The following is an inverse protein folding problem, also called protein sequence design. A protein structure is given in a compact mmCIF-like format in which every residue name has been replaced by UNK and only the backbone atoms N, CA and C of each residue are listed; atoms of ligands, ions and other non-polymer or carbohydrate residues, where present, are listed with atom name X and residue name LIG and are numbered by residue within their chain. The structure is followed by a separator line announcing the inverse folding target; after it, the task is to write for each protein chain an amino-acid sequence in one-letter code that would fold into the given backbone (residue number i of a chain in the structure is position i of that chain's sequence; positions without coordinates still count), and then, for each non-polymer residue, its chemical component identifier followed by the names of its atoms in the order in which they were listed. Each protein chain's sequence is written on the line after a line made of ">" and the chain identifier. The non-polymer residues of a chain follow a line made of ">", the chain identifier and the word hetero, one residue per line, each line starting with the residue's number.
data_IF_021698995155
#
_entry.id   IF_021698995155
#
_cell.length_a   1.000
_cell.length_b   1.000
_cell.length_c   1.000
_cell.angle_alpha   90.00
_cell.angle_beta   90.00
_cell.angle_gamma   90.00
#
_symmetry.space_group_name_H-M   'P 1'
#
loop_
_entity.id
_entity.type
_entity.pdbx_description
1 polymer ?
#
# COMPACT_ATOMS: atom_id res chain seq x y z
N UNK A 1 -9.76 -6.58 20.66
CA UNK A 1 -9.54 -5.66 20.68
C UNK A 1 -8.00 -5.11 19.68
N UNK A 2 -8.42 -4.33 18.59
CA UNK A 2 -7.65 -3.79 18.01
C UNK A 2 -6.70 -3.12 19.12
N UNK A 3 -4.94 -2.74 18.58
CA UNK A 3 -3.98 -1.68 19.06
C UNK A 3 -3.72 -0.55 18.30
N UNK A 4 -3.28 0.41 18.99
CA UNK A 4 -2.53 1.20 17.60
C UNK A 4 -0.51 0.75 17.83
N UNK A 5 -0.81 0.94 16.44
CA UNK A 5 1.36 0.58 16.23
C UNK A 5 1.46 1.93 15.58
N UNK A 6 2.54 2.23 16.03
CA UNK A 6 3.20 3.23 15.66
C UNK A 6 4.52 3.08 14.86
N UNK A 7 4.16 2.61 13.48
CA UNK A 7 5.11 2.11 12.55
C UNK A 7 5.36 3.68 11.47
N UNK A 8 5.13 5.10 11.87
CA UNK A 8 5.09 5.69 10.97
C UNK A 8 6.29 6.60 11.28
N UNK A 9 6.91 5.98 10.36
CA UNK A 9 9.19 6.87 10.76
C UNK A 9 9.31 8.23 10.43
N UNK A 10 10.39 9.38 10.89
CA UNK A 10 10.55 10.32 10.32
C UNK A 10 10.64 10.71 9.20
N UNK A 11 11.17 9.71 7.88
CA UNK A 11 10.84 9.89 6.72
C UNK A 11 9.46 10.23 6.05
N UNK A 12 8.23 8.97 6.77
CA UNK A 12 7.07 9.58 6.65
C UNK A 12 7.01 10.86 6.88
N UNK A 13 7.29 11.20 7.60
CA UNK A 13 6.96 13.09 8.31
C UNK A 13 7.72 13.71 7.85
N UNK A 14 8.93 13.20 7.16
CA UNK A 14 9.41 14.86 6.35
C UNK A 14 8.29 15.47 5.33
N UNK A 15 7.88 15.12 4.94
CA UNK A 15 6.65 15.54 3.85
C UNK A 15 5.87 17.00 4.40
N UNK A 16 6.68 18.19 4.04
CA UNK A 16 6.03 19.31 4.49
C UNK A 16 4.37 19.22 3.16
N UNK A 17 3.27 19.70 3.38
CA UNK A 17 2.01 19.95 2.58
C UNK A 17 1.78 21.20 2.66
N UNK A 18 1.51 21.84 1.63
CA UNK A 18 0.99 23.24 1.83
C UNK A 18 -0.71 23.21 1.49
N UNK A 19 -1.03 22.52 2.46
CA UNK A 19 -2.62 22.25 3.01
C UNK A 19 -3.68 23.40 2.14
N UNK A 20 -3.04 24.77 2.42
CA UNK A 20 -4.05 25.71 2.23
C UNK A 20 -3.66 26.11 0.30
N UNK A 21 -2.97 25.76 -0.19
CA UNK A 21 -2.36 26.25 -1.66
C UNK A 21 -3.13 24.53 -2.53
N UNK A 22 -3.13 23.62 -1.75
CA UNK A 22 -4.17 22.54 -2.20
C UNK A 22 -5.27 22.67 -2.24
N UNK A 23 -6.03 23.27 -1.35
CA UNK A 23 -7.96 23.83 -1.48
C UNK A 23 -7.88 24.31 -2.12
N UNK A 24 -6.90 25.71 -2.37
CA UNK A 24 -7.13 26.81 -3.98
C UNK A 24 -7.11 26.06 -4.89
N UNK A 25 -5.86 25.02 -5.41
CA UNK A 25 -5.80 24.56 -6.31
C UNK A 25 -6.21 23.80 -7.47
N UNK A 26 -7.74 24.31 -8.14
CA UNK A 26 -8.53 23.63 -8.60
C UNK A 26 -8.39 21.88 -8.26
N UNK A 27 -9.10 21.88 -7.53
CA UNK A 27 -9.30 20.68 -6.46
C UNK A 27 -10.09 19.49 -7.23
N UNK A 28 -10.97 20.11 -7.83
CA UNK A 28 -11.99 19.21 -8.28
C UNK A 28 -10.70 18.09 -9.91
N UNK A 29 -10.06 18.88 -10.21
CA UNK A 29 -9.38 18.86 -11.69
C UNK A 29 -8.29 18.14 -11.23
N UNK A 30 -7.74 18.24 -9.90
CA UNK A 30 -6.50 17.51 -9.06
C UNK A 30 -7.32 16.15 -8.71
N UNK A 31 -8.57 15.99 -8.14
CA UNK A 31 -9.34 14.98 -7.86
C UNK A 31 -9.72 13.74 -8.84
N UNK A 32 -9.92 14.37 -10.23
CA UNK A 32 -10.46 13.84 -10.84
C UNK A 32 -9.04 12.57 -11.68
N UNK A 33 -8.17 13.36 -12.09
CA UNK A 33 -6.51 13.01 -12.20
C UNK A 33 -6.07 11.96 -11.24
N UNK A 34 -6.52 12.25 -9.91
CA UNK A 34 -5.84 11.35 -8.91
C UNK A 34 -6.30 10.19 -8.92
N UNK A 35 -7.51 10.02 -8.87
CA UNK A 35 -8.42 8.70 -8.90
C UNK A 35 -8.10 8.10 -10.14
N UNK A 36 -8.04 8.55 -10.90
CA UNK A 36 -7.15 7.44 -12.40
C UNK A 36 -6.23 6.68 -11.62
N UNK A 37 -5.54 7.27 -10.52
CA UNK A 37 -4.21 6.11 -10.18
C UNK A 37 -3.18 5.90 -11.39
N UNK A 38 -3.17 6.64 -12.70
CA UNK A 38 -2.12 6.36 -13.46
C UNK A 38 -0.76 7.02 -13.25
N UNK A 39 -0.15 7.56 -14.07
CA UNK A 39 1.47 7.81 -14.04
C UNK A 39 1.02 9.27 -13.27
N UNK A 40 0.46 10.38 -13.70
CA UNK A 40 -0.12 11.50 -12.53
C UNK A 40 0.18 11.59 -11.42
N UNK A 41 -0.71 10.29 -11.07
CA UNK A 41 -1.03 10.53 -9.53
C UNK A 41 0.54 9.70 -8.96
N UNK A 42 0.85 8.78 -9.45
CA UNK A 42 2.85 8.21 -8.41
C UNK A 42 3.74 9.19 -9.25
N UNK A 43 3.95 9.59 -10.72
CA UNK A 43 5.62 10.55 -10.94
C UNK A 43 5.36 11.47 -11.06
N UNK A 44 3.72 11.75 -11.77
CA UNK A 44 3.50 13.30 -12.39
C UNK A 44 3.59 14.17 -11.72
N UNK A 45 3.01 15.29 -11.13
CA UNK A 45 3.02 16.75 -10.55
C UNK A 45 2.61 16.14 -9.14
N UNK A 46 2.88 17.13 -7.90
CA UNK A 46 3.03 16.94 -6.84
C UNK A 46 1.30 17.06 -6.42
N UNK A 47 0.75 17.71 -7.36
CA UNK A 47 -0.70 18.26 -7.35
C UNK A 47 -1.66 17.04 -7.20
N UNK A 48 -1.47 16.37 -8.15
CA UNK A 48 -2.24 15.31 -8.44
C UNK A 48 -2.35 13.85 -7.28
N UNK A 49 -0.79 13.72 -6.67
CA UNK A 49 -0.64 12.81 -5.78
C UNK A 49 0.30 12.71 -5.03
N UNK A 50 1.53 11.31 -5.73
CA UNK A 50 3.16 11.53 -4.88
C UNK A 50 3.92 12.51 -5.30
N UNK A 51 3.94 12.58 -6.53
CA UNK A 51 5.17 13.90 -7.09
C UNK A 51 6.02 12.84 -7.35
N UNK A 52 6.19 11.88 -7.91
CA UNK A 52 7.48 10.77 -7.78
C UNK A 52 7.18 10.00 -6.31
N UNK A 53 7.34 9.01 -7.07
CA UNK A 53 6.86 8.02 -5.79
C UNK A 53 7.70 6.65 -6.18
N UNK A 54 9.41 6.66 -5.54
CA UNK A 54 10.14 6.36 -6.01
C UNK A 54 10.80 5.06 -4.58
N UNK A 55 11.95 4.23 -4.59
CA UNK A 55 12.20 3.40 -3.68
C UNK A 55 13.15 4.25 -2.67
N UNK A 56 13.01 4.50 -1.21
CA UNK A 56 14.12 4.73 -0.91
C UNK A 56 14.59 4.57 0.54
N UNK A 57 14.25 3.08 0.74
CA UNK A 57 14.02 2.30 1.81
C UNK A 57 13.40 2.83 3.13
N UNK A 58 12.82 3.38 2.79
CA UNK A 58 11.51 3.92 4.33
C UNK A 58 10.81 3.10 4.42
N UNK A 59 10.27 1.68 3.65
CA UNK A 59 9.61 0.65 4.46
C UNK A 59 10.37 -0.29 5.06
N UNK A 60 11.90 -0.39 4.54
CA UNK A 60 12.54 -1.18 5.73
C UNK A 60 12.27 -1.28 7.32
N UNK A 61 11.95 -0.25 7.64
CA UNK A 61 11.86 0.45 9.36
C UNK A 61 10.73 -0.35 9.68
N UNK A 62 9.57 -0.04 8.71
CA UNK A 62 7.84 -0.66 9.32
C UNK A 62 8.00 -2.49 8.60
N UNK A 63 8.03 -2.95 7.75
CA UNK A 63 8.46 -4.36 8.00
C UNK A 63 8.87 -4.87 8.88
N UNK A 64 10.80 -4.59 9.50
CA UNK A 64 10.65 -4.68 10.88
C UNK A 64 10.11 -5.01 11.85
N UNK A 65 9.55 -3.28 12.45
CA UNK A 65 8.43 -3.51 13.55
C UNK A 65 7.12 -3.77 13.38
N UNK A 66 6.58 -4.73 11.97
CA UNK A 66 5.93 -5.57 11.95
C UNK A 66 6.10 -6.74 11.52
N UNK A 67 7.47 -7.09 11.37
CA UNK A 67 7.62 -8.79 11.61
C UNK A 67 8.18 -8.61 13.53
N UNK A 68 8.53 -7.76 14.28
CA UNK A 68 8.44 -7.91 15.58
C UNK A 68 7.23 -8.08 15.88
N UNK A 69 6.70 -7.25 15.69
CA UNK A 69 5.33 -7.05 16.43
C UNK A 69 4.65 -8.07 16.59
N UNK A 70 4.29 -8.92 15.30
CA UNK A 70 3.87 -10.00 15.14
C UNK A 70 4.46 -11.35 15.40
N UNK A 71 5.84 -11.01 15.74
CA UNK A 71 6.59 -12.60 15.52
C UNK A 71 6.49 -13.10 14.15
N UNK A 72 6.37 -12.58 13.36
CA UNK A 72 6.52 -13.55 12.18
C UNK A 72 7.25 -14.84 11.66
N UNK A 73 7.39 -15.40 11.53
CA UNK A 73 8.54 -16.94 10.76
C UNK A 73 8.87 -16.43 10.26
N UNK A 74 9.98 -17.15 9.50
CA UNK A 74 10.82 -16.86 8.11
C UNK A 74 9.76 -16.84 7.26
N UNK A 75 9.29 -18.11 7.16
CA UNK A 75 8.31 -18.74 5.90
C UNK A 75 7.26 -17.68 5.94
N UNK A 76 6.80 -16.74 6.99
CA UNK A 76 5.64 -15.98 6.74
C UNK A 76 4.61 -15.31 5.58
N UNK A 77 3.88 -16.10 4.98
CA UNK A 77 2.48 -15.59 3.83
C UNK A 77 1.86 -14.26 4.19
N UNK A 78 2.20 -13.21 3.80
CA UNK A 78 1.79 -11.77 3.69
C UNK A 78 1.00 -11.07 2.47
N UNK A 79 0.46 -11.03 3.06
CA UNK A 79 -0.96 -9.70 1.92
C UNK A 79 -0.78 -8.63 1.90
N UNK A 80 -0.34 -7.86 0.90
CA UNK A 80 -0.54 -6.35 0.97
C UNK A 80 -1.51 -5.76 -0.01
N UNK A 81 -2.88 -5.14 0.57
CA UNK A 81 -3.88 -4.84 0.11
C UNK A 81 -4.30 -3.17 -0.19
N UNK A 82 -3.77 -2.71 -1.70
CA UNK A 82 -3.20 -1.40 -2.37
C UNK A 82 -1.51 -1.50 -1.93
N UNK A 83 -1.28 -2.32 -2.59
CA UNK A 83 0.25 -2.64 -2.37
C UNK A 83 1.33 -1.54 -3.25
N UNK A 84 0.99 -0.77 -4.31
CA UNK A 84 1.07 -0.20 -5.21
C UNK A 84 1.88 -0.19 -5.62
N UNK A 85 3.15 -0.10 -5.67
CA UNK A 85 4.79 -0.15 -6.06
C UNK A 85 5.37 -1.55 -5.66
N UNK A 86 4.80 -2.08 -4.44
CA UNK A 86 5.41 -3.10 -3.81
C UNK A 86 6.38 -3.11 -3.18
N UNK A 87 6.55 -1.69 -2.60
CA UNK A 87 8.09 -1.60 -1.85
C UNK A 87 8.03 -2.00 0.00
N UNK A 88 6.66 -1.91 0.13
CA UNK A 88 6.88 -3.20 1.80
C UNK A 88 7.07 -4.55 1.48
N UNK A 89 6.27 -5.24 0.33
CA UNK A 89 6.54 -6.37 0.22
C UNK A 89 8.21 -6.72 -0.25
N UNK A 90 8.50 -5.77 -1.16
CA UNK A 90 9.95 -6.21 -1.34
C UNK A 90 10.64 -5.80 -0.17
N UNK A 91 10.66 -5.31 0.91
CA UNK A 91 10.99 -5.00 2.34
C UNK A 91 10.70 -6.23 3.01
N UNK A 92 10.18 -6.86 3.13
CA UNK A 92 9.45 -8.16 3.60
C UNK A 92 10.22 -9.74 2.90
N UNK A 93 10.62 -9.60 1.61
CA UNK A 93 11.38 -10.21 1.04
C UNK A 93 12.81 -10.52 1.26
N UNK A 94 13.52 -9.20 1.86
CA UNK A 94 14.94 -8.74 1.83
C UNK A 94 14.89 -9.65 3.44
N UNK A 95 14.08 -9.08 4.54
CA UNK A 95 13.58 -9.42 5.51
C UNK A 95 14.01 -11.12 5.91
N UNK A 96 12.70 -11.47 5.48
CA UNK A 96 12.50 -12.99 5.70
C UNK A 96 12.30 -13.63 4.18
N UNK A 97 13.70 -14.18 3.76
CA UNK A 97 14.34 -14.84 2.37
C UNK A 97 13.25 -15.42 1.96
N UNK A 98 12.31 -16.59 2.72
CA UNK A 98 11.82 -17.93 2.73
C UNK A 98 10.48 -17.29 2.53
N UNK A 99 10.00 -16.39 3.29
CA UNK A 99 8.52 -15.64 3.59
C UNK A 99 7.42 -15.79 1.77
N UNK A 100 6.50 -16.14 1.95
CA UNK A 100 5.77 -15.66 0.30
C UNK A 100 4.99 -14.41 0.87
N UNK A 101 5.38 -13.47 -0.38
CA UNK A 101 4.44 -12.78 -0.61
C UNK A 101 3.20 -12.31 -1.56
N UNK A 102 2.18 -12.34 -1.32
CA UNK A 102 1.15 -11.59 -2.40
C UNK A 102 0.76 -10.45 -2.07
N UNK A 103 0.51 -9.21 -3.18
CA UNK A 103 -0.21 -8.06 -2.97
C UNK A 103 -1.48 -8.08 -4.31
N UNK A 104 -1.65 -6.68 -4.13
CA UNK A 104 -3.03 -6.24 -5.43
C UNK A 104 -3.06 -4.64 -5.05
N UNK A 105 -3.27 -4.04 -6.04
CA UNK A 105 -3.82 -2.60 -6.92
C UNK A 105 -4.67 -2.02 -7.52
N UNK A 106 -5.49 -1.58 -7.67
CA UNK A 106 -6.51 -1.43 -8.13
C UNK A 106 -5.26 -0.30 -9.63
N UNK A 107 -4.36 -0.03 -9.32
CA UNK A 107 -3.55 0.79 -10.09
C UNK A 107 -2.29 -0.05 -11.04
N UNK A 108 -3.24 -0.08 -12.12
CA UNK A 108 -1.95 -0.66 -13.29
C UNK A 108 -0.93 0.21 -13.49
N UNK A 109 -0.89 1.32 -13.40
CA UNK A 109 0.81 1.72 -13.36
C UNK A 109 1.51 1.81 -12.36
N UNK A 110 1.00 1.34 -11.51
CA UNK A 110 1.67 1.36 -10.05
C UNK A 110 2.38 -0.13 -9.89
N UNK A 111 1.87 -0.88 -10.17
CA UNK A 111 2.01 -2.57 -10.56
C UNK A 111 3.01 -2.87 -11.61
N UNK A 112 3.01 -1.78 -12.60
CA UNK A 112 4.01 -2.43 -13.93
C UNK A 112 5.31 -1.20 -13.60
N UNK A 113 5.43 -0.65 -12.60
CA UNK A 113 6.22 0.37 -12.16
C UNK A 113 6.54 -0.28 -10.71
N UNK A 114 6.38 -1.27 -10.49
CA UNK A 114 6.54 -2.24 -8.83
C UNK A 114 8.22 -2.60 -9.25
N UNK A 115 8.58 -2.75 -7.81
CA UNK A 115 10.07 -3.18 -7.73
C UNK A 115 9.92 -4.86 -8.15
N UNK A 116 10.86 -5.16 -8.86
CA UNK A 116 10.89 -6.05 -10.08
C UNK A 116 11.36 -7.27 -9.40
N UNK A 117 11.47 -7.89 -7.78
CA UNK A 117 11.84 -8.48 -6.97
C UNK A 117 10.58 -9.17 -6.55
N UNK A 118 9.08 -7.96 -6.54
CA UNK A 118 7.85 -9.03 -6.09
C UNK A 118 6.90 -8.83 -6.98
N UNK A 119 7.47 -8.20 -8.61
CA UNK A 119 6.47 -7.61 -9.04
C UNK A 119 5.33 -8.90 -9.70
N UNK A 120 6.54 -10.66 -10.05
CA UNK A 120 5.53 -11.52 -10.01
C UNK A 120 4.33 -11.88 -9.35
N UNK A 121 4.60 -11.63 -8.06
CA UNK A 121 3.88 -11.56 -7.01
C UNK A 121 2.32 -10.73 -7.03
N UNK A 122 2.61 -9.58 -7.68
CA UNK A 122 1.56 -8.19 -7.56
C UNK A 122 0.66 -8.59 -8.66
N UNK A 123 -1.01 -8.39 -8.34
CA UNK A 123 -1.64 -8.72 -10.11
C UNK A 123 -2.63 -7.05 -9.54
N UNK A 124 -3.77 -6.93 -10.47
CA UNK A 124 -4.60 -6.19 -10.72
C UNK A 124 -5.71 -6.40 -9.86
N UNK A 125 -6.27 -5.64 -8.71
CA UNK A 125 -7.36 -6.16 -8.27
C UNK A 125 -8.40 -4.79 -7.25
N UNK A 126 -9.42 -5.14 -6.55
CA UNK A 126 -9.79 -4.18 -5.73
C UNK A 126 -10.05 -4.70 -4.50
N UNK A 127 -10.22 -3.39 -3.63
CA UNK A 127 -9.89 -3.87 -2.12
C UNK A 127 -11.27 -4.29 -1.81
N UNK A 128 -12.28 -3.99 -2.55
CA UNK A 128 -13.83 -4.21 -2.06
C UNK A 128 -13.94 -5.40 -2.66
N UNK A 129 -13.23 -6.49 -3.81
CA UNK A 129 -14.11 -7.29 -3.90
C UNK A 129 -13.39 -8.73 -3.56
N UNK A 130 -14.27 -9.70 -3.35
CA UNK A 130 -14.48 -11.18 -2.65
C UNK A 130 -12.25 -11.60 -3.66
N UNK A 131 -11.53 -11.66 -2.38
CA UNK A 131 -10.48 -11.79 -2.25
C UNK A 131 -10.17 -13.54 -2.84
N UNK A 132 -9.62 -13.30 -4.05
CA UNK A 132 -9.06 -15.20 -4.78
C UNK A 132 -8.26 -16.02 -3.58
N UNK A 133 -8.27 -16.29 -2.61
CA UNK A 133 -7.62 -16.45 -1.46
C UNK A 133 -8.92 -17.08 -0.92
N UNK A 134 -8.39 -18.43 -0.50
CA UNK A 134 -9.04 -19.48 0.62
C UNK A 134 -9.02 -18.68 2.24
N UNK A 135 -9.69 -19.02 3.20
CA UNK A 135 -10.13 -18.07 4.91
C UNK A 135 -8.98 -18.68 5.43
N UNK A 136 -8.33 -17.65 6.28
CA UNK A 136 -6.38 -18.10 7.11
C UNK A 136 -5.58 -18.42 5.58
N UNK A 137 -5.52 -17.91 5.08
CA UNK A 137 -4.51 -17.99 3.90
C UNK A 137 -3.12 -17.60 4.68
N UNK A 138 -2.91 -15.89 4.71
CA UNK A 138 -2.09 -15.33 5.24
C UNK A 138 -2.05 -15.54 6.80
N UNK A 139 -0.40 -14.86 7.06
CA UNK A 139 0.41 -15.23 8.62
C UNK A 139 -0.61 -13.55 8.58
N UNK A 140 -0.35 -12.49 7.92
CA UNK A 140 -0.12 -11.09 8.14
C UNK A 140 -1.08 -10.41 6.52
N UNK A 141 -2.25 -9.79 7.03
CA UNK A 141 -2.58 -9.30 6.18
C UNK A 141 -2.20 -7.36 6.21
N UNK A 142 -2.30 -6.75 5.16
CA UNK A 142 -1.39 -5.80 5.84
C UNK A 142 -2.71 -4.52 4.73
N UNK A 143 -2.73 -3.70 4.99
CA UNK A 143 -3.18 -2.12 3.98
C UNK A 143 -3.40 -0.87 4.76
N UNK A 144 -1.81 -0.32 3.61
CA UNK A 144 -1.73 1.19 4.06
C UNK A 144 -1.77 2.19 3.29
N UNK A 145 -2.51 2.98 3.91
CA UNK A 145 -3.27 4.14 2.83
C UNK A 145 -4.23 4.12 1.83
N UNK A 146 -4.45 2.89 1.96
CA UNK A 146 -5.81 2.23 0.93
C UNK A 146 -7.02 2.42 1.34
N UNK A 147 -7.39 1.68 2.33
CA UNK A 147 -8.74 1.55 3.02
C UNK A 147 -9.59 2.76 3.23
N UNK A 148 -8.99 4.30 3.39
CA UNK A 148 -9.41 5.42 3.56
C UNK A 148 -10.29 6.34 2.37
N UNK A 149 -10.21 5.12 1.04
CA UNK A 149 -10.27 6.01 -0.17
C UNK A 149 -11.40 5.42 -0.75
N UNK A 150 -12.14 4.02 -0.58
CA UNK A 150 -13.00 3.24 -0.27
C UNK A 150 -14.57 4.62 0.51
N UNK A 151 -15.66 4.29 -0.45
CA UNK A 151 -16.91 4.05 0.23
C UNK A 151 -17.06 3.40 1.49
N UNK A 152 -18.27 3.45 2.09
CA UNK A 152 -18.63 3.19 3.28
C UNK A 152 -19.03 1.96 3.17
N UNK A 153 -19.86 1.21 1.76
CA UNK A 153 -20.01 -0.61 2.00
C UNK A 153 -19.16 -0.65 1.26
N UNK A 154 -18.10 -0.44 0.04
CA UNK A 154 -16.54 -1.10 -0.27
C UNK A 154 -15.52 -0.98 0.97
N UNK A 155 -15.57 -0.08 2.09
CA UNK A 155 -14.73 -0.23 3.06
C UNK A 155 -15.31 -1.26 3.59
N UNK A 156 -16.90 -1.60 4.39
CA UNK A 156 -17.05 -2.77 4.65
C UNK A 156 -17.13 -4.12 4.24
N UNK A 157 -17.24 -3.98 3.17
CA UNK A 157 -16.78 -5.03 2.15
C UNK A 157 -15.15 -5.47 2.38
N UNK A 158 -14.02 -4.77 2.18
CA UNK A 158 -12.74 -4.61 2.14
C UNK A 158 -12.60 -4.97 3.32
N UNK A 159 -13.05 -4.91 4.50
CA UNK A 159 -13.04 -5.04 6.08
C UNK A 159 -13.39 -7.03 6.17
N UNK A 160 -14.34 -7.17 5.59
CA UNK A 160 -15.16 -8.45 5.76
C UNK A 160 -13.41 -9.61 5.01
N UNK A 161 -13.30 -8.97 4.29
CA UNK A 161 -12.53 -10.16 3.30
C UNK A 161 -11.32 -10.02 3.96
N UNK A 162 -10.21 -9.01 4.86
CA UNK A 162 -9.14 -8.90 5.35
C UNK A 162 -9.20 -9.52 6.97
N UNK A 163 -10.41 -9.96 7.28
CA UNK A 163 -11.01 -10.56 8.67
C UNK A 163 -10.81 -12.23 8.77
#
# INVERSE_FOLDING_TARGET
>A
MGRLLSIVTSLHKKTKRDYVGRMTDNKVECMKVARQYGREFWDGDRRYGYGGYKYDGRWESVARKLIETYNLPDNAKILDVGCGKGFLLYEFKRLLPHCSVAGFDISEYGLKNAKEEVKEHLFQYKAQDVYPFGDKAFDLVISLTTLHNLHLFELKAALQEVE
#
